data_IF_887460782380
#
_entry.id   IF_887460782380
#
_cell.length_a   1.000
_cell.length_b   1.000
_cell.length_c   1.000
_cell.angle_alpha   90.00
_cell.angle_beta   90.00
_cell.angle_gamma   90.00
#
_symmetry.space_group_name_H-M   'P 1'
#
loop_
_entity.id
_entity.type
_entity.pdbx_description
1 polymer ?
#
# COMPACT_ATOMS: atom_id res chain seq x y z
N UNK A 1 -13.63 4.07 11.99
CA UNK A 1 -14.52 4.23 11.18
C UNK A 1 -14.37 4.09 9.95
N UNK A 2 -15.26 3.63 8.98
CA UNK A 2 -14.75 3.56 7.46
C UNK A 2 -16.25 4.39 6.88
N UNK A 3 -16.37 5.29 6.52
CA UNK A 3 -17.61 5.54 5.33
C UNK A 3 -17.90 5.35 4.03
N UNK A 4 -17.43 4.73 3.28
CA UNK A 4 -17.02 4.39 1.87
C UNK A 4 -16.00 3.41 1.28
N UNK A 5 -16.10 2.59 0.71
CA UNK A 5 -15.76 1.50 0.14
C UNK A 5 -16.52 1.42 -1.51
N UNK A 6 -15.14 1.73 -2.35
CA UNK A 6 -15.24 1.79 -3.65
C UNK A 6 -14.33 0.68 -4.22
N UNK A 7 -14.67 -0.23 -4.86
CA UNK A 7 -14.28 -1.22 -5.72
C UNK A 7 -14.68 -1.68 -7.45
N UNK A 8 -13.64 -1.18 -8.08
CA UNK A 8 -13.71 -1.48 -9.83
C UNK A 8 -13.46 -2.84 -9.83
N UNK A 9 -14.26 -4.24 -10.58
CA UNK A 9 -14.01 -5.08 -10.57
C UNK A 9 -14.16 -5.50 -12.37
N UNK A 10 -12.72 -5.76 -12.87
CA UNK A 10 -12.59 -6.38 -14.45
C UNK A 10 -13.75 -7.06 -14.55
N UNK A 11 -14.83 -7.22 -15.90
CA UNK A 11 -15.54 -7.83 -16.76
C UNK A 11 -15.44 -8.84 -16.88
N UNK A 12 -14.44 -8.96 -18.26
CA UNK A 12 -14.05 -9.95 -18.87
C UNK A 12 -13.18 -11.06 -18.16
N UNK A 13 -12.19 -10.87 -17.26
CA UNK A 13 -11.86 -11.80 -16.51
C UNK A 13 -13.05 -13.05 -15.71
N UNK A 14 -13.58 -12.62 -15.43
CA UNK A 14 -14.98 -12.71 -14.40
C UNK A 14 -15.32 -14.22 -15.33
N UNK A 15 -15.81 -13.60 -16.95
CA UNK A 15 -16.26 -14.82 -17.94
C UNK A 15 -15.69 -16.27 -17.63
N UNK A 16 -13.76 -16.04 -16.86
CA UNK A 16 -13.02 -17.38 -16.87
C UNK A 16 -13.18 -17.50 -15.51
N UNK A 17 -13.84 -17.03 -14.40
CA UNK A 17 -14.10 -17.64 -13.11
C UNK A 17 -12.63 -16.77 -12.20
N UNK A 18 -12.11 -15.70 -13.06
CA UNK A 18 -11.29 -14.42 -12.54
C UNK A 18 -11.64 -13.27 -11.96
N UNK A 19 -11.35 -13.16 -10.73
CA UNK A 19 -11.75 -12.27 -10.09
C UNK A 19 -10.35 -11.04 -9.91
N UNK A 20 -10.56 -9.74 -10.68
CA UNK A 20 -9.70 -8.95 -10.65
C UNK A 20 -10.05 -7.48 -10.16
N UNK A 21 -9.19 -7.01 -9.68
CA UNK A 21 -9.95 -6.12 -9.08
C UNK A 21 -8.83 -4.81 -9.81
N UNK A 22 -9.40 -3.62 -10.24
CA UNK A 22 -9.11 -2.53 -11.00
C UNK A 22 -8.61 -0.97 -9.96
N UNK A 23 -9.93 -1.03 -9.79
CA UNK A 23 -9.25 0.10 -8.45
C UNK A 23 -9.86 0.06 -6.64
N UNK A 24 -9.42 0.66 -6.03
CA UNK A 24 -9.71 0.28 -4.59
C UNK A 24 -9.93 1.45 -3.97
N UNK A 25 -11.29 2.76 -3.47
CA UNK A 25 -11.15 3.62 -2.82
C UNK A 25 -11.69 3.28 -1.83
N UNK A 26 -11.07 4.32 -0.50
CA UNK A 26 -11.34 4.25 0.58
C UNK A 26 -11.43 5.73 0.86
N UNK A 27 -12.54 5.42 1.73
CA UNK A 27 -13.04 6.77 2.05
C UNK A 27 -13.35 7.17 3.82
N UNK A 28 -12.76 8.38 4.11
CA UNK A 28 -13.83 8.55 5.72
C UNK A 28 -12.87 7.47 7.03
N UNK A 29 -11.54 6.84 6.45
CA UNK A 29 -10.76 5.95 7.27
C UNK A 29 -10.25 6.64 8.57
N UNK A 30 -10.96 6.11 9.86
CA UNK A 30 -10.59 6.50 10.99
C UNK A 30 -10.01 5.08 11.45
N UNK A 31 -8.51 5.04 11.48
CA UNK A 31 -7.63 4.05 12.11
C UNK A 31 -7.17 4.37 13.09
N UNK A 32 -6.69 2.93 14.51
CA UNK A 32 -6.15 3.49 15.42
C UNK A 32 -5.24 2.21 15.64
N UNK A 33 -3.92 2.88 15.31
CA UNK A 33 -2.31 2.01 15.28
C UNK A 33 -2.14 2.19 16.61
N UNK A 34 -1.65 0.86 17.64
CA UNK A 34 -0.81 0.86 18.39
C UNK A 34 0.18 0.04 19.03
N UNK A 35 1.42 0.22 19.13
CA UNK A 35 2.62 -0.95 19.25
C UNK A 35 2.38 -0.76 21.00
N UNK A 36 2.27 -1.94 21.71
CA UNK A 36 2.21 -2.32 22.89
C UNK A 36 4.22 -2.52 23.08
N UNK A 37 4.22 -2.53 24.53
CA UNK A 37 5.36 -2.64 25.08
C UNK A 37 6.25 -3.53 24.95
N UNK A 38 5.54 -4.98 24.79
CA UNK A 38 6.37 -5.88 24.23
C UNK A 38 7.06 -5.69 22.20
N UNK A 39 6.67 -4.55 21.87
CA UNK A 39 6.73 -4.44 20.27
C UNK A 39 6.06 -5.15 19.48
N UNK A 40 4.96 -5.38 19.89
CA UNK A 40 3.85 -6.12 18.77
C UNK A 40 2.91 -4.73 18.48
N UNK A 41 2.69 -4.87 17.44
CA UNK A 41 1.51 -3.89 16.38
C UNK A 41 0.18 -4.54 16.33
N UNK A 42 -0.74 -3.72 16.67
CA UNK A 42 -2.33 -4.17 15.75
C UNK A 42 -2.16 -4.13 14.03
N UNK A 43 -1.22 -3.44 13.43
CA UNK A 43 -1.26 -3.52 12.34
C UNK A 43 -0.04 -4.08 11.42
N UNK A 44 0.76 -5.56 12.50
CA UNK A 44 1.42 -6.14 12.06
C UNK A 44 0.27 -7.32 11.37
N UNK A 45 0.22 -6.96 9.77
CA UNK A 45 -0.71 -8.11 9.20
C UNK A 45 0.41 -9.43 9.59
N UNK A 46 -0.47 -10.49 10.78
CA UNK A 46 0.87 -11.78 10.39
C UNK A 46 0.27 -12.89 9.34
N UNK A 47 0.99 -13.76 9.33
CA UNK A 47 1.22 -14.62 8.25
C UNK A 47 -0.51 -14.97 8.30
N UNK A 48 -1.28 -14.25 7.47
CA UNK A 48 -2.99 -14.01 7.40
C UNK A 48 -3.02 -15.61 7.53
N UNK A 49 -4.00 -16.19 8.09
CA UNK A 49 -4.46 -17.76 8.19
C UNK A 49 -4.75 -17.98 6.31
N UNK A 50 -3.76 -18.82 6.33
CA UNK A 50 -3.82 -19.07 4.78
C UNK A 50 -5.09 -19.79 4.92
N UNK A 51 -6.18 -19.80 4.10
CA UNK A 51 -7.63 -19.79 4.18
C UNK A 51 -7.56 -21.65 3.27
N UNK A 52 -7.28 -21.99 4.27
CA UNK A 52 -7.66 -23.23 3.51
C UNK A 52 -8.56 -23.58 3.26
N UNK A 53 -9.28 -23.58 1.93
CA UNK A 53 -10.42 -24.19 1.35
C UNK A 53 -10.01 -25.19 1.30
N UNK A 54 -10.66 -26.23 2.21
CA UNK A 54 -11.01 -27.70 2.55
C UNK A 54 -11.32 -28.31 1.23
N UNK A 55 -10.09 -29.27 0.57
CA UNK A 55 -10.88 -29.58 -0.71
C UNK A 55 -11.33 -30.67 -0.13
N UNK A 56 -12.59 -30.50 -0.82
CA UNK A 56 -13.21 -32.04 -1.03
C UNK A 56 -12.54 -32.75 -1.83
N UNK A 57 -12.48 -34.01 -1.29
CA UNK A 57 -11.50 -35.08 -1.89
C UNK A 57 -11.68 -35.34 -3.64
N UNK A 58 -11.12 -35.05 -4.24
CA UNK A 58 -10.42 -35.10 -5.25
C UNK A 58 -9.06 -35.05 -5.95
N UNK A 59 -8.45 -36.07 -6.41
CA UNK A 59 -7.05 -36.74 -6.29
C UNK A 59 -6.56 -35.68 -7.52
N UNK A 60 -5.59 -34.93 -7.18
CA UNK A 60 -4.87 -33.85 -8.11
C UNK A 60 -3.79 -32.93 -7.28
N UNK A 61 -2.93 -33.59 -6.75
CA UNK A 61 -1.67 -33.05 -6.20
C UNK A 61 -1.49 -31.30 -7.03
N UNK A 62 -1.47 -30.61 -6.27
CA UNK A 62 -1.55 -29.26 -6.57
C UNK A 62 -0.43 -28.62 -5.67
N UNK A 63 1.08 -28.77 -5.79
CA UNK A 63 1.96 -27.96 -5.54
C UNK A 63 1.54 -26.57 -4.95
N UNK A 64 0.94 -26.19 -3.56
CA UNK A 64 0.97 -24.91 -3.50
C UNK A 64 2.27 -24.34 -3.62
N UNK A 65 2.63 -23.71 -4.54
CA UNK A 65 3.61 -22.79 -5.00
C UNK A 65 3.42 -21.53 -3.82
N UNK A 66 3.68 -21.05 -2.97
CA UNK A 66 3.86 -19.84 -2.31
C UNK A 66 3.93 -18.35 -2.80
N UNK A 67 2.66 -18.54 -3.60
CA UNK A 67 2.04 -17.39 -4.31
C UNK A 67 1.74 -16.49 -3.20
N UNK A 68 2.10 -15.70 -2.19
CA UNK A 68 1.50 -14.51 -1.12
C UNK A 68 1.12 -13.48 -2.30
N UNK A 69 -0.79 -14.25 -2.12
CA UNK A 69 -1.40 -13.35 -3.69
C UNK A 69 -1.77 -12.00 -2.84
N UNK A 70 -0.50 -11.58 -3.27
CA UNK A 70 -0.63 -9.74 -3.44
C UNK A 70 -1.45 -9.61 -4.81
N UNK A 71 -2.72 -9.45 -4.00
CA UNK A 71 -3.88 -8.92 -4.64
C UNK A 71 -3.01 -7.82 -5.88
N UNK A 72 -3.13 -7.83 -7.36
CA UNK A 72 -2.56 -7.43 -7.93
C UNK A 72 -3.38 -5.54 -8.34
N UNK A 73 -3.29 -4.61 -7.48
CA UNK A 73 -4.33 -3.75 -7.56
C UNK A 73 -3.77 -2.57 -8.34
N UNK A 74 -3.97 -2.17 -9.53
CA UNK A 74 -3.96 -0.97 -10.80
C UNK A 74 -3.44 -0.18 -9.82
N UNK A 75 -5.01 0.62 -9.35
CA UNK A 75 -4.91 1.76 -8.26
C UNK A 75 -5.76 1.95 -6.69
N UNK A 76 -5.07 2.37 -6.44
CA UNK A 76 -5.49 2.90 -4.76
C UNK A 76 -5.75 3.96 -4.71
N UNK A 77 -6.65 4.32 -3.82
CA UNK A 77 -7.08 5.95 -3.14
C UNK A 77 -7.71 5.91 -1.77
N UNK A 78 -7.32 6.53 -1.36
CA UNK A 78 -7.66 6.93 0.08
C UNK A 78 -7.96 7.99 0.20
N UNK A 79 -9.05 8.63 1.09
CA UNK A 79 -9.56 10.14 0.93
C UNK A 79 -10.14 10.21 2.60
N UNK A 80 -9.84 11.38 2.65
CA UNK A 80 -10.11 12.14 4.51
C UNK A 80 -9.75 10.69 5.70
N UNK A 81 -8.87 10.51 5.71
CA UNK A 81 -8.19 9.55 6.73
C UNK A 81 -7.60 10.29 7.64
N UNK A 82 -7.80 9.69 9.16
CA UNK A 82 -7.60 10.24 10.14
C UNK A 82 -7.07 8.58 10.87
N UNK A 83 -5.59 8.97 11.14
CA UNK A 83 -4.64 7.92 12.11
C UNK A 83 -4.19 8.47 13.24
N UNK A 84 -4.56 7.87 14.28
CA UNK A 84 -4.20 8.19 15.49
C UNK A 84 -3.38 6.65 16.12
N UNK A 85 -2.00 7.29 16.43
CA UNK A 85 -0.78 5.94 16.68
C UNK A 85 -0.17 6.46 17.97
N UNK A 86 -0.35 5.41 18.54
CA UNK A 86 0.24 5.01 19.73
C UNK A 86 1.37 4.45 19.62
N UNK A 87 2.60 5.08 20.62
CA UNK A 87 3.93 3.70 20.56
C UNK A 87 4.01 3.36 21.60
N UNK A 88 4.65 2.27 21.85
CA UNK A 88 5.47 1.49 23.16
C UNK A 88 5.45 2.26 24.34
N UNK A 89 5.80 3.35 24.29
CA UNK A 89 6.25 4.47 25.01
C UNK A 89 4.83 5.08 25.76
N UNK A 90 3.50 4.55 24.74
CA UNK A 90 2.46 5.28 25.35
C UNK A 90 1.98 6.86 25.03
N UNK A 91 3.26 6.73 24.15
CA UNK A 91 3.10 8.51 23.35
C UNK A 91 2.16 8.84 21.85
N UNK A 92 1.13 9.80 21.71
CA UNK A 92 0.20 9.43 20.80
C UNK A 92 0.30 10.38 19.84
N UNK A 93 0.06 10.19 18.56
CA UNK A 93 0.22 11.24 17.25
C UNK A 93 -0.70 10.96 16.53
N UNK A 94 -1.23 12.19 15.87
CA UNK A 94 -2.29 12.20 15.04
C UNK A 94 -1.63 12.46 13.96
N UNK A 95 -2.71 11.66 13.02
CA UNK A 95 -2.39 12.15 11.34
C UNK A 95 -3.36 12.32 10.65
N UNK A 96 -3.64 13.45 10.11
CA UNK A 96 -4.80 13.71 9.04
C UNK A 96 -4.16 13.37 7.24
N UNK A 97 -4.65 12.55 6.74
CA UNK A 97 -4.07 12.06 5.32
C UNK A 97 -5.76 12.55 4.73
N UNK A 98 -5.43 13.88 3.82
CA UNK A 98 -6.70 14.08 3.01
C UNK A 98 -6.99 13.71 1.58
N UNK A 99 -6.00 13.30 1.04
CA UNK A 99 -5.80 11.97 -0.22
C UNK A 99 -4.13 11.35 0.03
N UNK A 100 -4.52 10.01 -0.19
CA UNK A 100 -3.47 9.32 -0.87
C UNK A 100 -4.23 8.83 -1.56
N UNK A 101 -3.10 8.44 -3.14
CA UNK A 101 -3.23 7.74 -4.34
C UNK A 101 -2.25 7.10 -4.92
N UNK A 102 -1.96 5.47 -5.41
CA UNK A 102 -1.08 5.59 -5.86
C UNK A 102 -1.64 4.60 -7.22
N UNK A 103 -1.43 4.69 -8.43
CA UNK A 103 -2.00 4.19 -9.86
C UNK A 103 -0.91 3.67 -10.57
N UNK A 104 -0.80 2.89 -11.29
CA UNK A 104 -0.09 2.83 -12.46
C UNK A 104 -0.42 3.15 -13.81
N UNK A 105 0.56 3.97 -14.45
CA UNK A 105 0.58 5.06 -15.68
C UNK A 105 1.64 4.16 -16.68
N UNK A 106 1.20 2.97 -17.50
CA UNK A 106 2.49 2.60 -18.32
C UNK A 106 3.47 1.66 -17.26
N UNK A 107 4.44 1.95 -17.58
CA UNK A 107 6.29 1.39 -16.92
C UNK A 107 6.17 2.30 -15.33
N UNK A 108 5.22 3.07 -14.96
CA UNK A 108 5.35 3.72 -13.92
C UNK A 108 4.22 3.66 -12.79
N UNK A 109 4.12 4.26 -11.70
CA UNK A 109 3.24 4.50 -10.46
C UNK A 109 3.38 5.46 -10.46
N UNK A 110 2.47 6.25 -10.62
CA UNK A 110 1.72 8.02 -10.14
C UNK A 110 1.91 7.58 -8.56
N UNK A 111 2.04 8.90 -8.21
CA UNK A 111 1.97 8.87 -6.59
C UNK A 111 1.26 10.27 -6.62
N UNK A 112 0.18 10.55 -5.46
CA UNK A 112 -0.10 11.53 -4.82
C UNK A 112 -0.84 11.71 -3.26
N UNK A 113 0.15 12.20 -2.77
CA UNK A 113 -0.01 12.51 -0.84
C UNK A 113 -0.52 13.75 -0.46
N UNK A 114 -1.63 14.44 0.33
CA UNK A 114 -1.85 15.57 0.62
C UNK A 114 -1.92 15.22 2.24
N UNK A 115 -1.50 15.88 3.08
CA UNK A 115 -1.72 15.30 4.49
C UNK A 115 -1.26 16.55 5.68
N UNK A 116 -1.91 16.66 6.83
CA UNK A 116 -1.68 17.73 7.72
C UNK A 116 -1.16 16.58 8.91
N UNK A 117 0.13 17.25 9.57
CA UNK A 117 1.02 17.01 10.67
C UNK A 117 0.84 17.94 11.53
N UNK A 118 0.81 18.25 12.57
CA UNK A 118 0.69 19.55 13.73
C UNK A 118 1.12 20.84 13.08
N UNK A 119 0.21 21.16 12.31
CA UNK A 119 -0.13 21.75 11.54
C UNK A 119 0.63 22.27 10.19
N UNK A 120 1.35 21.40 10.21
CA UNK A 120 2.22 21.25 8.76
C UNK A 120 1.87 20.46 7.78
N UNK A 121 1.11 21.18 6.43
CA UNK A 121 0.83 20.86 5.39
C UNK A 121 1.91 20.24 4.44
N UNK A 122 1.84 19.30 4.04
CA UNK A 122 2.33 17.89 3.72
C UNK A 122 1.94 18.07 2.28
N UNK A 123 2.87 18.23 1.06
CA UNK A 123 1.78 17.00 -0.13
C UNK A 123 3.36 17.07 -0.82
N UNK A 124 2.39 15.29 -1.59
CA UNK A 124 3.69 14.69 -2.79
C UNK A 124 2.93 14.63 -3.43
N UNK A 125 3.83 14.57 -4.63
CA UNK A 125 3.20 14.59 -6.17
C UNK A 125 4.22 13.43 -7.01
N UNK A 126 3.81 12.87 -7.72
CA UNK A 126 5.18 12.46 -8.73
C UNK A 126 5.07 11.42 -9.44
N UNK A 127 6.10 11.03 -10.02
CA UNK A 127 6.02 9.20 -10.70
C UNK A 127 6.85 8.62 -10.05
N UNK A 128 6.94 7.30 -10.02
CA UNK A 128 8.42 6.32 -9.84
C UNK A 128 8.37 5.54 -10.62
N UNK A 129 9.31 3.80 -10.64
CA UNK A 129 9.35 2.97 -11.10
C UNK A 129 7.63 2.14 -10.37
N UNK A 130 7.76 0.98 -11.04
CA UNK A 130 6.32 0.16 -10.67
C UNK A 130 6.37 -0.26 -9.35
N UNK A 131 5.87 0.30 -7.90
CA UNK A 131 5.56 0.03 -6.71
C UNK A 131 5.35 -1.42 -6.55
N UNK A 132 4.50 -2.00 -7.29
CA UNK A 132 4.27 -4.01 -7.64
C UNK A 132 5.14 -4.44 -7.75
N UNK A 133 6.68 -4.42 -8.63
CA UNK A 133 7.81 -4.95 -8.66
C UNK A 133 8.74 -4.57 -7.60
N UNK A 134 8.65 -3.14 -7.48
CA UNK A 134 9.48 -3.01 -6.18
C UNK A 134 9.33 -3.89 -4.74
N UNK A 135 8.02 -4.25 -4.42
CA UNK A 135 7.45 -5.09 -3.38
C UNK A 135 7.72 -6.20 -3.84
N UNK A 136 7.75 -7.10 -5.01
CA UNK A 136 7.72 -8.15 -5.77
C UNK A 136 9.27 -8.43 -5.04
N UNK A 137 10.30 -8.04 -5.41
CA UNK A 137 11.87 -8.24 -6.18
C UNK A 137 12.44 -7.22 -4.27
N UNK A 138 11.80 -6.94 -3.50
CA UNK A 138 11.97 -6.47 -2.12
C UNK A 138 13.29 -7.32 -1.69
N UNK A 139 12.38 -9.02 -1.09
CA UNK A 139 13.91 -9.66 -0.32
C UNK A 139 14.47 -10.46 -1.61
N UNK A 140 14.54 -9.90 -3.10
CA UNK A 140 14.98 -11.50 -4.25
C UNK A 140 15.87 -10.87 -4.54
N UNK A 141 15.85 -9.44 -5.12
CA UNK A 141 16.83 -9.05 -5.86
C UNK A 141 17.35 -7.31 -5.74
N UNK A 142 18.56 -6.78 -6.12
CA UNK A 142 19.29 -5.97 -6.29
C UNK A 142 18.10 -4.71 -6.96
N UNK A 143 17.46 -3.75 -6.73
CA UNK A 143 16.21 -3.11 -6.93
C UNK A 143 17.06 -1.56 -7.31
N UNK A 144 16.53 -1.40 -8.92
CA UNK A 144 17.10 0.37 -9.45
C UNK A 144 15.08 0.49 -9.22
N UNK A 145 15.06 1.39 -8.52
CA UNK A 145 14.09 2.32 -8.61
C UNK A 145 13.41 3.66 -8.85
N UNK A 146 13.18 3.97 -9.99
CA UNK A 146 13.43 5.54 -10.33
C UNK A 146 12.03 6.46 -9.69
N UNK A 147 13.11 7.81 -9.36
CA UNK A 147 11.72 8.47 -8.73
C UNK A 147 12.09 10.09 -9.10
N UNK A 148 10.75 10.85 -9.25
CA UNK A 148 10.48 12.01 -9.84
C UNK A 148 9.23 12.63 -9.34
N UNK A 149 9.81 12.90 -7.94
CA UNK A 149 8.68 13.39 -6.97
C UNK A 149 8.46 15.41 -6.89
N UNK A 150 7.68 15.67 -6.40
CA UNK A 150 7.50 16.83 -5.59
C UNK A 150 7.27 16.82 -4.70
N UNK A 151 7.78 17.36 -3.61
CA UNK A 151 7.42 17.26 -2.16
C UNK A 151 7.04 19.40 -1.60
N UNK A 152 6.07 19.78 -1.30
CA UNK A 152 5.31 20.82 -0.90
C UNK A 152 5.26 21.07 0.70
N UNK A 153 5.96 20.95 1.33
CA UNK A 153 5.84 21.55 2.90
C UNK A 153 5.92 23.22 2.84
N UNK A 154 4.28 23.17 3.50
CA UNK A 154 4.35 24.93 4.04
C UNK A 154 4.60 25.80 2.45
N UNK A 155 3.91 25.58 1.66
CA UNK A 155 4.37 26.27 0.03
C UNK A 155 5.61 26.49 -0.23
N UNK A 156 6.69 25.47 0.68
CA UNK A 156 7.98 25.61 0.20
C UNK A 156 8.17 24.48 -0.67
N UNK A 157 8.64 24.05 -1.99
CA UNK A 157 8.84 23.03 -3.01
C UNK A 157 10.28 23.00 -2.85
N UNK A 158 9.96 21.23 -2.49
CA UNK A 158 11.77 20.57 -3.25
C UNK A 158 11.30 19.22 -4.19
N UNK A 159 11.95 19.71 -5.64
CA UNK A 159 12.02 18.70 -6.37
C UNK A 159 13.09 17.38 -6.17
N UNK A 160 12.98 16.48 -6.45
CA UNK A 160 13.41 15.28 -5.83
C UNK A 160 13.40 14.40 -7.53
N UNK A 161 14.89 14.53 -7.68
CA UNK A 161 14.76 13.48 -8.84
C UNK A 161 16.22 12.58 -8.52
N UNK A 162 15.76 11.26 -9.21
CA UNK A 162 17.03 10.16 -9.28
C UNK A 162 16.32 8.69 -9.53
N UNK A 163 17.65 7.92 -8.59
CA UNK A 163 16.76 6.50 -8.11
C UNK A 163 17.70 6.26 -7.25
N UNK A 164 16.44 5.19 -6.01
CA UNK A 164 17.00 4.22 -5.52
C UNK A 164 17.71 2.70 -5.64
N UNK A 165 18.82 2.57 -5.46
CA UNK A 165 19.40 1.46 -5.33
C UNK A 165 19.39 0.74 -3.79
N UNK A 166 18.74 -0.65 -4.07
CA UNK A 166 19.06 -1.37 -2.89
C UNK A 166 19.97 -2.50 -3.44
N UNK A 167 20.82 -3.16 -2.49
CA UNK A 167 21.74 -4.03 -2.96
C UNK A 167 21.81 -5.19 -2.22
N UNK A 168 21.78 -6.39 -1.99
CA UNK A 168 21.51 -7.68 -1.29
C UNK A 168 22.53 -7.58 -0.61
N UNK A 169 22.70 -7.39 0.90
CA UNK A 169 23.18 -7.71 1.62
C UNK A 169 23.46 -9.01 1.58
N UNK A 170 24.97 -9.16 1.18
CA UNK A 170 25.84 -10.59 1.37
C UNK A 170 25.96 -11.13 3.01
#
# INVERSE_FOLDING_TARGET
TLKYIELDIKTLPLLSGRVEIDSIGLSGVHAYLQTNAAGKSNWELGDGPSVAVTPTSDKGAVEASGDSSFIDIEKLALSDAQIEYRNALGQESQYQVRNLSFGRNGDKTMLAFNGVYRDLAIEFTGKTGLVSELLKQWDRSAVHFPVDLNLVVNKKTLAIKGAVKKDLSH
#
